data_IF_008981792613
#
_entry.id   IF_008981792613
#
_cell.length_a   1.000
_cell.length_b   1.000
_cell.length_c   1.000
_cell.angle_alpha   90.00
_cell.angle_beta   90.00
_cell.angle_gamma   90.00
#
_symmetry.space_group_name_H-M   'P 1'
#
loop_
_entity.id
_entity.type
_entity.pdbx_description
1 polymer ?
#
# COMPACT_ATOMS: atom_id res chain seq x y z
N UNK A 1 25.45 42.82 -23.70
CA UNK A 1 24.60 41.83 -24.51
C UNK A 1 24.44 40.11 -23.70
N UNK A 2 24.32 40.59 -22.42
CA UNK A 2 24.11 38.96 -21.95
C UNK A 2 22.21 39.05 -21.12
N UNK A 3 21.74 40.32 -21.20
CA UNK A 3 20.18 40.41 -20.52
C UNK A 3 19.41 40.24 -21.49
N UNK A 4 19.51 39.83 -22.95
CA UNK A 4 18.16 39.89 -23.44
C UNK A 4 17.92 38.04 -23.42
N UNK A 5 18.90 37.57 -23.14
CA UNK A 5 18.71 36.08 -22.89
C UNK A 5 18.19 35.07 -22.15
N UNK A 6 18.20 36.07 -20.54
CA UNK A 6 17.13 36.15 -19.56
C UNK A 6 15.81 36.63 -19.19
N UNK A 7 15.86 37.76 -20.64
CA UNK A 7 14.01 38.15 -20.47
C UNK A 7 13.72 37.07 -21.38
N UNK A 8 14.30 36.42 -22.44
CA UNK A 8 13.76 35.55 -23.23
C UNK A 8 13.41 34.03 -22.81
N UNK A 9 14.04 33.82 -21.97
CA UNK A 9 13.60 32.83 -21.01
C UNK A 9 12.83 32.46 -19.62
N UNK A 10 12.71 34.57 -19.34
CA UNK A 10 11.64 34.14 -18.20
C UNK A 10 10.37 34.32 -19.18
N UNK A 11 10.01 35.14 -20.33
CA UNK A 11 9.01 35.21 -21.55
C UNK A 11 8.49 33.72 -21.34
N UNK A 12 9.84 32.65 -21.80
CA UNK A 12 9.38 31.41 -22.10
C UNK A 12 8.68 31.05 -20.85
N UNK A 13 9.64 30.91 -19.73
CA UNK A 13 8.68 30.31 -18.70
C UNK A 13 7.93 30.85 -18.16
N UNK A 14 7.04 31.91 -18.18
CA UNK A 14 5.68 32.52 -17.73
C UNK A 14 4.43 31.97 -19.01
N UNK A 15 5.18 31.78 -20.21
CA UNK A 15 4.05 30.85 -20.89
C UNK A 15 3.92 29.39 -20.96
N UNK A 16 5.45 29.42 -20.66
CA UNK A 16 4.78 27.46 -19.89
C UNK A 16 4.19 27.78 -18.76
N UNK A 17 4.47 28.63 -17.84
CA UNK A 17 3.36 28.52 -16.53
C UNK A 17 1.93 28.59 -16.67
N UNK A 18 1.83 29.87 -17.87
CA UNK A 18 0.18 30.16 -18.37
C UNK A 18 -0.59 29.32 -18.98
N UNK A 19 0.08 28.80 -19.61
CA UNK A 19 -0.47 27.64 -20.42
C UNK A 19 -0.55 26.21 -19.46
N UNK A 20 0.11 25.92 -18.23
CA UNK A 20 0.08 24.63 -17.81
C UNK A 20 -1.56 25.03 -16.51
N UNK A 21 -1.05 26.32 -15.78
CA UNK A 21 -2.68 27.11 -15.09
C UNK A 21 -3.68 26.81 -15.87
N UNK A 22 -3.59 27.12 -16.94
CA UNK A 22 -4.67 27.17 -17.92
C UNK A 22 -5.25 25.73 -18.23
N UNK A 23 -4.78 24.64 -18.33
CA UNK A 23 -4.92 22.99 -18.70
C UNK A 23 -5.26 22.50 -17.63
N UNK A 24 -4.90 23.13 -15.99
CA UNK A 24 -5.28 22.82 -14.72
C UNK A 24 -6.64 23.15 -15.03
N UNK A 25 -6.72 24.40 -14.68
CA UNK A 25 -8.22 24.90 -14.21
C UNK A 25 -9.42 24.44 -15.30
N UNK A 26 -8.94 24.01 -16.71
CA UNK A 26 -10.06 23.15 -17.82
C UNK A 26 -10.01 21.85 -17.32
N UNK A 27 -8.92 21.17 -16.28
CA UNK A 27 -9.39 19.59 -15.69
C UNK A 27 -10.33 19.79 -14.70
N UNK A 28 -9.91 20.69 -13.84
CA UNK A 28 -10.56 21.17 -12.57
C UNK A 28 -12.17 20.81 -13.00
N UNK A 29 -12.63 22.63 -14.12
CA UNK A 29 -13.64 22.71 -14.80
C UNK A 29 -14.50 21.53 -15.17
N UNK A 30 -13.41 20.51 -16.17
CA UNK A 30 -14.40 19.20 -16.86
C UNK A 30 -15.02 18.52 -15.57
N UNK A 31 -13.86 18.08 -14.46
CA UNK A 31 -14.40 17.10 -13.36
C UNK A 31 -15.42 17.67 -12.80
N UNK A 32 -15.64 19.00 -12.15
CA UNK A 32 -17.08 19.82 -12.08
C UNK A 32 -18.41 19.44 -12.61
N UNK A 33 -18.00 19.87 -14.09
CA UNK A 33 -19.21 19.48 -15.24
C UNK A 33 -19.70 18.11 -15.01
N UNK A 34 -18.51 17.30 -15.34
CA UNK A 34 -18.96 15.52 -15.19
C UNK A 34 -19.97 15.19 -14.26
N UNK A 35 -19.22 16.00 -12.91
CA UNK A 35 -20.18 15.52 -11.34
C UNK A 35 -21.33 16.07 -11.66
N UNK A 36 -21.40 17.40 -11.67
CA UNK A 36 -22.57 17.70 -12.10
C UNK A 36 -24.15 16.97 -13.09
N UNK A 37 -23.66 16.39 -14.03
CA UNK A 37 -24.33 15.94 -15.36
C UNK A 37 -24.72 14.51 -14.44
N UNK A 38 -24.20 13.93 -13.46
CA UNK A 38 -24.59 12.53 -12.60
C UNK A 38 -26.08 13.02 -11.95
N UNK A 39 -25.51 14.15 -11.47
CA UNK A 39 -27.24 14.89 -10.22
C UNK A 39 -28.43 14.86 -11.05
N UNK A 40 -28.67 15.26 -12.54
CA UNK A 40 -29.32 15.77 -13.19
C UNK A 40 -30.16 14.70 -13.94
N UNK A 41 -30.33 13.73 -13.71
CA UNK A 41 -31.46 13.07 -14.34
C UNK A 41 -32.73 12.72 -14.05
N UNK A 42 -33.56 13.16 -14.37
CA UNK A 42 -35.26 12.79 -13.93
C UNK A 42 -35.63 11.79 -14.49
N UNK A 43 -35.98 10.89 -13.42
CA UNK A 43 -36.33 9.45 -13.71
C UNK A 43 -38.24 9.55 -14.59
N UNK A 44 -38.09 9.09 -15.95
CA UNK A 44 -39.89 8.87 -16.33
C UNK A 44 -40.30 7.64 -15.80
N UNK A 45 -41.66 7.82 -14.66
CA UNK A 45 -42.42 7.32 -14.66
C UNK A 45 -43.38 7.33 -16.16
N UNK A 46 -43.90 6.37 -16.12
CA UNK A 46 -44.95 5.72 -17.00
C UNK A 46 -46.12 4.95 -16.38
N UNK A 47 -47.23 5.50 -16.35
CA UNK A 47 -48.27 4.58 -15.36
C UNK A 47 -49.40 4.03 -16.47
N UNK A 48 -49.52 2.68 -16.22
CA UNK A 48 -50.22 1.38 -17.01
C UNK A 48 -51.80 1.82 -17.41
N UNK A 49 -52.43 0.56 -18.28
CA UNK A 49 -52.63 -0.37 -18.04
C UNK A 49 -53.00 -1.27 -18.63
N UNK A 50 -53.45 -2.75 -18.55
CA UNK A 50 -53.42 -3.80 -18.87
C UNK A 50 -54.80 -4.16 -19.41
N UNK A 51 -55.71 -5.13 -20.04
CA UNK A 51 -56.30 -6.06 -19.90
C UNK A 51 -55.90 -7.58 -20.86
N UNK A 52 -56.07 -9.02 -19.77
CA UNK A 52 -56.26 -9.99 -20.15
C UNK A 52 -57.11 -10.47 -21.05
N UNK A 53 -57.26 -11.92 -21.37
CA UNK A 53 -56.81 -13.19 -21.08
C UNK A 53 -56.45 -14.84 -22.15
N UNK A 54 -56.25 -15.59 -22.09
CA UNK A 54 -55.64 -16.40 -22.75
C UNK A 54 -56.79 -17.52 -23.96
N UNK A 55 -56.14 -18.39 -24.45
CA UNK A 55 -56.11 -20.04 -24.16
C UNK A 55 -54.91 -20.65 -24.91
N UNK A 56 -54.61 -21.73 -24.24
CA UNK A 56 -53.85 -22.53 -25.43
C UNK A 56 -54.84 -23.75 -26.07
N UNK A 57 -53.92 -24.91 -27.09
CA UNK A 57 -53.22 -25.68 -26.90
C UNK A 57 -52.09 -26.27 -27.42
N UNK A 58 -51.22 -26.88 -27.05
CA UNK A 58 -50.58 -28.32 -28.12
C UNK A 58 -49.66 -28.34 -29.12
N UNK A 59 -48.78 -29.06 -28.90
CA UNK A 59 -47.62 -30.20 -29.37
C UNK A 59 -47.55 -29.70 -30.94
N UNK A 60 -45.98 -30.03 -31.49
CA UNK A 60 -45.33 -30.73 -31.93
C UNK A 60 -43.73 -30.87 -31.84
N UNK A 61 -43.24 -32.12 -32.32
CA UNK A 61 -42.06 -32.71 -31.94
C UNK A 61 -41.42 -32.08 -33.90
N UNK A 62 -40.05 -31.86 -34.19
CA UNK A 62 -38.96 -32.11 -34.97
C UNK A 62 -38.43 -30.84 -36.16
N UNK A 63 -37.07 -31.09 -35.94
CA UNK A 63 -35.99 -30.98 -37.24
C UNK A 63 -35.90 -30.02 -37.74
N UNK A 64 -34.57 -29.51 -37.73
CA UNK A 64 -33.20 -29.32 -39.21
C UNK A 64 -34.21 -28.47 -39.85
N UNK A 65 -32.81 -27.32 -40.03
CA UNK A 65 -31.67 -27.43 -41.07
C UNK A 65 -31.09 -25.89 -41.30
N UNK A 66 -29.86 -25.72 -41.60
CA UNK A 66 -28.64 -24.83 -41.87
C UNK A 66 -29.10 -23.20 -41.82
N UNK A 67 -27.89 -22.49 -42.36
CA UNK A 67 -26.46 -22.29 -42.11
C UNK A 67 -25.94 -21.01 -41.79
N UNK A 68 -25.08 -20.21 -41.39
CA UNK A 68 -23.12 -20.53 -42.03
C UNK A 68 -22.25 -19.56 -41.17
N UNK A 69 -21.39 -19.88 -40.84
CA UNK A 69 -20.08 -19.13 -40.36
C UNK A 69 -19.86 -17.95 -39.48
N UNK A 70 -18.64 -18.24 -39.41
CA UNK A 70 -17.32 -18.41 -39.11
C UNK A 70 -16.84 -17.85 -37.54
N UNK A 71 -16.41 -19.06 -37.11
CA UNK A 71 -14.81 -19.70 -36.57
C UNK A 71 -13.87 -18.45 -35.76
N UNK A 72 -13.80 -19.05 -34.56
CA UNK A 72 -12.50 -18.46 -33.69
C UNK A 72 -11.48 -19.82 -34.01
N UNK A 73 -10.29 -19.90 -34.00
CA UNK A 73 -9.65 -21.02 -34.02
C UNK A 73 -8.69 -21.02 -32.66
N UNK A 74 -8.82 -22.32 -31.99
CA UNK A 74 -7.85 -22.80 -31.40
C UNK A 74 -8.04 -24.33 -32.08
N UNK A 75 -6.49 -25.04 -32.16
CA UNK A 75 -6.06 -25.69 -32.75
C UNK A 75 -5.42 -26.78 -31.51
N UNK A 76 -6.26 -27.82 -31.02
CA UNK A 76 -5.33 -28.94 -30.65
C UNK A 76 -5.41 -29.80 -31.12
N UNK A 77 -3.98 -30.75 -31.56
CA UNK A 77 -3.77 -31.74 -32.31
C UNK A 77 -3.61 -33.00 -31.15
N UNK A 78 -4.81 -33.89 -31.04
CA UNK A 78 -4.37 -35.27 -30.47
C UNK A 78 -5.21 -36.06 -31.06
N UNK A 79 -4.37 -37.07 -31.39
CA UNK A 79 -4.38 -38.01 -32.39
C UNK A 79 -4.88 -39.46 -31.56
N UNK A 80 -6.29 -40.08 -32.06
CA UNK A 80 -6.91 -40.91 -31.89
C UNK A 80 -6.23 -42.06 -30.98
N UNK A 81 -6.69 -43.02 -30.47
CA UNK A 81 -7.77 -44.36 -30.74
C UNK A 81 -8.40 -45.17 -29.64
N UNK A 82 -9.15 -46.47 -29.76
CA UNK A 82 -10.48 -47.06 -29.48
C UNK A 82 -10.17 -47.41 -28.61
N UNK A 83 -11.02 -48.22 -27.29
CA UNK A 83 -11.63 -48.78 -26.78
C UNK A 83 -10.60 -49.93 -26.77
N UNK A 84 -10.39 -50.43 -25.71
CA UNK A 84 -11.07 -52.03 -24.62
C UNK A 84 -10.35 -52.06 -23.26
N UNK A 85 -11.34 -52.86 -22.52
CA UNK A 85 -11.27 -52.63 -21.28
C UNK A 85 -10.28 -53.75 -20.87
N UNK A 86 -10.16 -53.53 -18.97
CA UNK A 86 -9.32 -54.72 -18.57
C UNK A 86 -8.54 -54.06 -17.50
N UNK A 87 -8.23 -54.97 -16.27
CA UNK A 87 -7.59 -55.19 -14.80
C UNK A 87 -6.60 -54.46 -14.98
N UNK A 88 -6.07 -54.08 -13.26
CA UNK A 88 -4.51 -54.13 -12.73
C UNK A 88 -3.55 -54.21 -13.35
N UNK A 89 -2.35 -53.26 -13.04
CA UNK A 89 -0.94 -53.17 -13.11
C UNK A 89 -0.69 -52.33 -12.64
N UNK A 90 0.51 -52.37 -11.13
CA UNK A 90 1.54 -51.74 -11.46
C UNK A 90 1.98 -51.21 -12.26
N UNK A 91 3.11 -50.03 -11.84
CA UNK A 91 3.99 -49.44 -12.77
C UNK A 91 4.42 -47.76 -12.57
N UNK A 92 5.00 -47.64 -12.05
CA UNK A 92 6.40 -47.11 -12.48
C UNK A 92 6.22 -45.72 -13.42
N UNK A 93 6.99 -44.47 -13.55
CA UNK A 93 8.13 -44.55 -13.18
C UNK A 93 8.12 -42.94 -12.88
N UNK A 94 8.14 -42.25 -11.66
CA UNK A 94 8.36 -40.75 -11.36
C UNK A 94 9.81 -40.40 -12.49
N UNK A 95 10.33 -40.28 -13.35
CA UNK A 95 11.90 -40.13 -14.06
C UNK A 95 11.39 -38.58 -14.80
N UNK A 96 11.44 -37.68 -13.38
CA UNK A 96 11.86 -36.81 -13.57
C UNK A 96 13.65 -36.40 -13.46
N UNK A 97 14.48 -36.45 -14.53
CA UNK A 97 15.37 -36.13 -14.76
C UNK A 97 15.58 -34.34 -14.23
N UNK A 98 16.52 -34.31 -12.61
CA UNK A 98 16.41 -33.52 -12.47
C UNK A 98 17.02 -32.67 -13.11
N UNK A 99 17.13 -31.27 -13.18
CA UNK A 99 17.94 -30.11 -13.91
C UNK A 99 19.05 -30.38 -12.93
N UNK A 100 19.91 -30.42 -13.03
CA UNK A 100 21.54 -30.42 -12.14
C UNK A 100 21.38 -29.07 -12.12
N UNK A 101 21.08 -28.18 -10.23
CA UNK A 101 21.58 -26.74 -10.37
C UNK A 101 22.95 -26.76 -11.08
N UNK A 102 23.49 -25.87 -11.40
CA UNK A 102 24.78 -25.24 -12.10
C UNK A 102 25.91 -25.13 -10.42
N UNK A 103 26.88 -25.09 -10.42
CA UNK A 103 27.61 -24.61 -9.55
C UNK A 103 27.22 -23.46 -8.89
N UNK A 104 26.80 -22.89 -10.53
CA UNK A 104 26.57 -21.61 -9.55
C UNK A 104 25.21 -21.28 -8.89
N UNK A 105 24.58 -21.72 -9.19
CA UNK A 105 23.03 -22.06 -8.74
C UNK A 105 23.02 -22.24 -7.07
N UNK A 106 24.18 -23.25 -6.70
CA UNK A 106 24.14 -23.55 -5.69
C UNK A 106 25.48 -22.58 -4.72
N UNK A 107 26.19 -21.62 -5.45
CA UNK A 107 26.74 -20.88 -4.67
C UNK A 107 26.03 -19.77 -4.50
N UNK A 108 25.23 -19.17 -5.51
CA UNK A 108 24.20 -18.27 -5.16
C UNK A 108 23.36 -18.29 -4.20
N UNK A 109 22.72 -19.73 -4.20
CA UNK A 109 21.81 -20.05 -2.92
C UNK A 109 22.58 -19.96 -1.49
N UNK A 110 23.63 -20.83 -1.54
CA UNK A 110 24.60 -20.53 -0.61
C UNK A 110 25.04 -19.06 0.56
N UNK A 111 25.19 -17.92 -0.79
CA UNK A 111 25.66 -16.86 -0.91
C UNK A 111 24.47 -16.34 -0.30
N UNK A 112 23.51 -16.45 -1.11
CA UNK A 112 21.98 -16.02 -0.83
C UNK A 112 21.13 -16.38 1.24
N UNK A 113 21.70 -17.80 1.53
CA UNK A 113 21.46 -18.04 2.57
C UNK A 113 22.05 -17.30 3.56
N UNK A 114 23.34 -17.06 3.30
CA UNK A 114 24.53 -16.47 4.38
C UNK A 114 23.89 -15.17 4.64
N UNK A 115 23.67 -14.23 3.81
CA UNK A 115 23.05 -13.11 3.68
C UNK A 115 21.82 -12.98 4.48
N UNK A 116 21.08 -14.06 4.27
CA UNK A 116 19.73 -13.84 5.45
C UNK A 116 19.85 -14.41 6.94
N UNK A 117 20.72 -14.91 6.76
CA UNK A 117 21.55 -15.26 8.60
C UNK A 117 22.24 -14.01 8.81
N UNK A 118 22.94 -13.62 8.39
CA UNK A 118 24.12 -12.40 9.01
C UNK A 118 23.08 -11.54 8.94
N UNK A 119 22.18 -10.96 8.70
CA UNK A 119 21.00 -9.69 8.33
C UNK A 119 20.54 -10.20 10.20
N UNK A 120 19.92 -11.56 10.51
CA UNK A 120 19.23 -11.70 11.48
C UNK A 120 19.66 -11.38 12.63
N UNK A 121 20.92 -11.80 12.70
CA UNK A 121 22.38 -11.91 13.39
C UNK A 121 22.54 -10.27 14.04
N UNK A 122 22.33 -8.75 13.72
CA UNK A 122 23.02 -7.90 13.45
C UNK A 122 24.30 -7.60 13.47
N UNK A 123 24.88 -8.65 13.01
CA UNK A 123 25.86 -8.45 12.60
C UNK A 123 26.80 -7.55 11.79
N UNK A 124 25.55 -7.08 10.51
CA UNK A 124 25.64 -6.17 9.73
C UNK A 124 26.59 -5.06 10.00
N UNK A 125 28.03 -5.60 9.49
CA UNK A 125 28.91 -4.00 9.37
C UNK A 125 27.81 -3.27 8.56
N UNK A 126 27.48 -1.98 8.96
CA UNK A 126 26.52 -1.13 8.25
C UNK A 126 27.42 -0.94 6.89
N UNK A 127 26.29 -1.46 5.93
CA UNK A 127 26.52 -1.70 4.64
C UNK A 127 25.98 -0.90 4.11
N UNK A 128 26.75 0.00 3.20
CA UNK A 128 26.02 1.23 2.33
C UNK A 128 25.01 1.23 1.43
N UNK A 129 24.07 1.71 1.51
CA UNK A 129 22.68 1.87 1.13
C UNK A 129 22.52 1.82 -0.56
N UNK A 130 23.94 2.09 -1.16
CA UNK A 130 24.08 2.39 -2.42
C UNK A 130 24.29 0.52 -2.81
N UNK A 131 25.17 0.07 -1.66
CA UNK A 131 25.55 -1.78 -2.11
C UNK A 131 24.33 -2.94 -1.68
N UNK A 132 23.86 -2.05 -1.21
CA UNK A 132 22.38 -2.84 -0.76
C UNK A 132 21.14 -2.79 -1.62
N UNK A 133 21.04 -1.61 -2.49
CA UNK A 133 20.34 -1.39 -3.98
C UNK A 133 21.52 -2.33 -5.12
N UNK A 134 22.61 -2.31 -5.35
CA UNK A 134 22.77 -2.98 -5.76
C UNK A 134 22.82 -4.49 -5.74
N UNK A 135 22.98 -4.93 -4.43
CA UNK A 135 22.54 -6.66 -4.04
C UNK A 135 21.29 -6.82 -4.65
N UNK A 136 20.08 -6.11 -4.38
CA UNK A 136 19.11 -6.58 -4.38
C UNK A 136 18.72 -6.20 -5.95
N UNK A 137 19.05 -5.59 -6.79
CA UNK A 137 19.00 -5.25 -8.45
C UNK A 137 19.82 -7.24 -8.76
N UNK A 138 20.73 -6.90 -8.87
CA UNK A 138 22.04 -8.18 -8.72
C UNK A 138 20.62 -9.48 -8.71
N UNK A 139 20.10 -9.37 -7.11
CA UNK A 139 19.21 -10.70 -6.81
C UNK A 139 17.69 -10.76 -7.80
N UNK A 140 17.26 -9.84 -7.96
CA UNK A 140 16.22 -9.81 -8.70
C UNK A 140 16.52 -9.96 -10.49
N UNK A 141 17.47 -9.66 -10.85
CA UNK A 141 18.14 -10.10 -12.12
C UNK A 141 18.04 -11.78 -12.04
N UNK A 142 18.66 -12.22 -11.11
CA UNK A 142 18.99 -13.93 -11.19
C UNK A 142 18.24 -14.34 -10.98
N UNK A 143 16.79 -13.50 -10.87
CA UNK A 143 15.51 -14.67 -9.79
C UNK A 143 14.21 -14.51 -11.01
N UNK A 144 14.19 -12.77 -11.61
CA UNK A 144 13.07 -12.55 -12.43
C UNK A 144 14.00 -11.93 -14.03
N UNK A 145 14.81 -12.36 -13.92
CA UNK A 145 15.75 -11.21 -15.02
C UNK A 145 15.32 -10.02 -15.40
N UNK A 146 15.54 -9.29 -16.79
CA UNK A 146 15.62 -7.73 -17.06
C UNK A 146 14.21 -6.79 -16.21
N UNK A 147 14.03 -6.06 -16.07
CA UNK A 147 13.27 -5.41 -15.70
C UNK A 147 12.22 -4.89 -16.58
N UNK A 148 10.79 -5.88 -16.11
CA UNK A 148 9.75 -5.41 -17.08
C UNK A 148 8.63 -4.47 -16.70
N UNK A 149 8.92 -4.69 -15.12
CA UNK A 149 8.35 -4.12 -14.06
C UNK A 149 7.72 -2.35 -14.35
N UNK A 150 6.73 -2.00 -15.01
CA UNK A 150 6.52 -0.97 -14.76
C UNK A 150 6.52 0.58 -13.45
N UNK A 151 7.21 1.30 -13.82
CA UNK A 151 7.39 2.14 -12.25
C UNK A 151 6.10 2.42 -11.58
N UNK A 152 6.87 2.46 -10.36
CA UNK A 152 6.12 2.58 -8.56
C UNK A 152 6.18 4.05 -9.01
N UNK A 153 4.90 4.34 -8.22
CA UNK A 153 4.21 5.84 -7.67
C UNK A 153 5.57 5.95 -7.09
N UNK A 154 5.46 7.89 -7.45
CA UNK A 154 6.58 8.69 -7.11
C UNK A 154 6.65 8.95 -5.73
N UNK A 155 5.47 8.71 -5.04
CA UNK A 155 5.49 8.71 -3.22
C UNK A 155 5.96 7.67 -2.30
N UNK A 156 6.04 6.55 -3.39
CA UNK A 156 6.90 5.63 -2.65
C UNK A 156 8.48 5.24 -2.84
N UNK A 157 9.53 6.30 -2.09
CA UNK A 157 10.99 6.82 -2.58
C UNK A 157 11.55 5.82 -2.51
N UNK A 158 11.36 4.72 -1.61
CA UNK A 158 12.34 3.29 -1.62
C UNK A 158 12.01 2.31 -2.54
N UNK A 159 10.58 2.18 -2.91
CA UNK A 159 9.86 1.14 -4.02
C UNK A 159 10.89 1.59 -5.67
N UNK A 160 10.26 3.06 -5.43
CA UNK A 160 11.37 3.77 -6.66
C UNK A 160 12.86 3.76 -6.25
N UNK A 161 13.52 3.72 -5.57
CA UNK A 161 14.92 3.50 -5.98
C UNK A 161 15.66 1.79 -5.61
N UNK A 162 14.48 1.13 -5.57
CA UNK A 162 14.62 -0.38 -5.80
C UNK A 162 14.60 -0.50 -7.51
N UNK A 163 13.73 -0.17 -7.97
CA UNK A 163 13.21 -0.13 -8.97
C UNK A 163 14.00 0.38 -10.39
N UNK A 164 14.66 1.24 -9.53
CA UNK A 164 15.58 2.16 -10.27
C UNK A 164 16.86 1.65 -10.06
N UNK A 165 17.05 0.91 -9.16
CA UNK A 165 18.78 0.25 -9.36
C UNK A 165 18.32 -1.71 -10.09
N UNK A 166 17.54 -2.10 -10.37
CA UNK A 166 16.91 -2.89 -11.11
C UNK A 166 17.05 -2.79 -12.49
N UNK A 167 16.10 -1.32 -12.92
CA UNK A 167 16.33 -1.09 -14.15
C UNK A 167 17.83 -0.72 -14.26
N UNK A 168 18.73 -0.10 -13.75
CA UNK A 168 19.88 0.36 -14.48
C UNK A 168 20.98 -0.42 -14.50
N UNK A 169 20.27 -1.38 -14.32
CA UNK A 169 21.40 -3.10 -14.68
C UNK A 169 20.83 -3.77 -16.02
N UNK A 170 19.62 -3.10 -16.30
CA UNK A 170 19.59 -3.43 -17.79
C UNK A 170 18.89 -4.87 -17.83
N UNK A 171 19.09 -5.17 -19.23
CA UNK A 171 19.22 -7.03 -19.89
C UNK A 171 20.20 -7.53 -20.12
N UNK A 172 21.14 -7.46 -17.86
CA UNK A 172 21.97 -8.25 -17.80
C UNK A 172 21.63 -9.92 -18.15
N UNK A 173 22.33 -10.96 -17.97
CA UNK A 173 21.64 -12.36 -17.74
C UNK A 173 21.49 -12.80 -16.84
N UNK A 174 20.97 -13.71 -16.41
CA UNK A 174 20.91 -14.40 -14.82
C UNK A 174 22.19 -14.78 -14.41
N UNK A 175 23.00 -15.38 -15.29
CA UNK A 175 24.57 -15.65 -14.69
C UNK A 175 25.15 -14.84 -14.23
N UNK A 176 25.09 -13.83 -15.02
CA UNK A 176 26.41 -12.56 -14.57
C UNK A 176 25.87 -11.73 -13.78
N UNK A 177 24.63 -12.02 -13.14
CA UNK A 177 23.98 -11.43 -12.24
C UNK A 177 24.45 -12.03 -10.69
N UNK A 178 24.01 -13.74 -10.97
CA UNK A 178 24.69 -14.53 -10.33
C UNK A 178 25.98 -14.20 -9.35
N UNK A 179 26.96 -14.06 -10.48
CA UNK A 179 28.31 -13.82 -10.53
C UNK A 179 28.65 -12.64 -9.45
N UNK A 180 27.76 -11.61 -10.18
CA UNK A 180 28.07 -10.41 -9.35
C UNK A 180 27.83 -9.93 -8.02
N UNK A 181 26.42 -10.90 -8.02
CA UNK A 181 26.01 -11.15 -6.41
C UNK A 181 26.78 -11.93 -5.48
N UNK A 182 27.20 -12.88 -5.83
CA UNK A 182 28.70 -13.54 -5.28
C UNK A 182 29.72 -12.75 -4.87
N UNK A 183 30.59 -12.01 -6.02
CA UNK A 183 31.65 -11.28 -5.67
C UNK A 183 31.48 -10.11 -4.72
N UNK A 184 30.44 -9.25 -4.81
CA UNK A 184 30.15 -8.55 -3.72
C UNK A 184 30.05 -8.97 -2.53
N UNK A 185 29.27 -10.09 -2.13
CA UNK A 185 29.42 -10.80 -0.97
C UNK A 185 30.58 -11.03 -0.74
N UNK A 186 31.53 -12.08 -1.62
CA UNK A 186 32.79 -12.14 -1.11
C UNK A 186 33.77 -11.36 -0.94
N UNK A 187 33.24 -9.72 -0.90
CA UNK A 187 33.94 -8.55 -0.79
C UNK A 187 33.34 -8.17 0.53
N UNK A 188 32.26 -8.23 0.78
CA UNK A 188 31.74 -7.82 2.27
C UNK A 188 32.06 -9.03 3.39
N UNK A 189 32.02 -10.00 3.20
CA UNK A 189 32.05 -10.90 3.64
C UNK A 189 33.02 -12.21 3.67
N UNK A 190 34.35 -12.01 3.37
CA UNK A 190 35.19 -13.39 2.62
C UNK A 190 35.38 -14.23 3.48
N UNK A 191 34.55 -14.29 4.65
CA UNK A 191 34.36 -15.74 5.62
C UNK A 191 33.42 -16.38 5.15
N UNK A 192 32.51 -16.12 4.41
CA UNK A 192 30.81 -16.63 3.94
C UNK A 192 31.37 -17.95 3.24
N UNK A 193 32.25 -18.00 2.07
CA UNK A 193 32.67 -19.44 2.02
C UNK A 193 33.69 -20.52 2.64
N UNK A 194 34.40 -19.96 4.01
CA UNK A 194 34.65 -20.85 4.96
C UNK A 194 34.14 -22.23 5.39
N UNK A 195 32.93 -21.83 5.22
CA UNK A 195 31.61 -22.98 6.00
C UNK A 195 30.97 -23.47 5.36
N UNK A 196 31.43 -22.99 3.68
CA UNK A 196 30.65 -23.78 2.41
C UNK A 196 31.90 -25.28 2.48
N UNK A 197 32.81 -25.47 2.81
CA UNK A 197 33.67 -26.66 2.75
C UNK A 197 33.43 -27.59 3.85
N UNK A 198 31.74 -27.25 4.55
CA UNK A 198 31.97 -28.26 5.87
C UNK A 198 30.46 -29.23 5.86
N UNK A 199 30.07 -28.92 4.82
CA UNK A 199 29.20 -29.47 4.63
C UNK A 199 28.40 -31.07 4.01
N UNK A 200 30.12 -31.35 4.12
CA UNK A 200 30.20 -32.97 2.30
C UNK A 200 30.30 -33.88 4.12
N UNK A 201 29.28 -34.08 4.55
CA UNK A 201 29.65 -35.47 5.32
C UNK A 201 28.44 -35.54 6.74
N UNK A 202 26.85 -35.52 6.68
CA UNK A 202 26.52 -35.99 7.77
C UNK A 202 25.25 -36.39 7.32
N UNK A 203 24.97 -37.81 7.36
CA UNK A 203 23.68 -38.30 6.81
C UNK A 203 23.11 -38.86 8.70
N UNK A 204 22.23 -37.92 8.57
CA UNK A 204 20.88 -38.45 9.79
C UNK A 204 19.39 -37.93 9.09
N UNK A 205 18.73 -38.57 8.39
CA UNK A 205 17.44 -39.15 8.16
C UNK A 205 16.06 -37.95 8.87
N UNK A 206 15.86 -36.71 8.30
CA UNK A 206 14.60 -35.92 8.76
C UNK A 206 13.69 -35.31 6.76
N UNK A 207 12.72 -35.91 6.80
CA UNK A 207 11.94 -36.16 5.55
C UNK A 207 11.94 -34.55 5.01
N UNK A 208 12.44 -34.02 3.94
CA UNK A 208 11.99 -33.12 3.37
C UNK A 208 10.79 -33.13 2.78
N UNK A 209 9.54 -32.13 2.84
CA UNK A 209 8.96 -31.69 2.39
C UNK A 209 8.66 -30.50 2.47
N UNK A 210 8.42 -29.81 0.93
CA UNK A 210 7.75 -28.76 0.79
C UNK A 210 9.24 -27.85 0.32
N UNK A 211 9.80 -28.58 -1.26
CA UNK A 211 10.13 -27.40 -2.66
C UNK A 211 9.24 -26.77 -3.28
N UNK A 212 8.76 -26.06 -3.15
CA UNK A 212 7.47 -24.63 -3.81
C UNK A 212 6.89 -23.85 -3.20
N UNK A 213 8.04 -22.52 -2.63
CA UNK A 213 7.36 -21.76 -2.14
C UNK A 213 8.52 -20.52 -2.85
N UNK A 214 8.26 -19.09 -2.89
CA UNK A 214 9.00 -18.33 -3.51
C UNK A 214 9.66 -18.03 -2.64
N UNK A 215 11.21 -18.34 -2.69
CA UNK A 215 12.45 -18.16 -1.92
C UNK A 215 12.12 -17.08 -0.76
N UNK A 216 12.18 -17.34 0.72
CA UNK A 216 11.60 -16.27 1.08
C UNK A 216 12.76 -15.07 1.14
N UNK A 217 12.85 -14.14 2.86
CA UNK A 217 13.00 -12.77 2.08
C UNK A 217 14.37 -12.54 2.01
N UNK A 218 15.10 -13.09 1.66
CA UNK A 218 17.19 -12.65 1.98
C UNK A 218 17.10 -11.21 1.98
N UNK A 219 16.33 -10.38 1.60
CA UNK A 219 16.71 -9.09 1.61
C UNK A 219 15.30 -8.29 2.36
N UNK A 220 14.53 -9.12 2.91
CA UNK A 220 13.77 -8.20 3.79
C UNK A 220 13.82 -8.13 5.38
N UNK A 221 15.73 -8.85 5.57
CA UNK A 221 16.32 -7.92 6.89
C UNK A 221 17.21 -7.21 6.22
N UNK A 222 17.71 -7.13 5.27
CA UNK A 222 19.20 -6.40 4.67
C UNK A 222 18.71 -4.93 3.86
N UNK A 223 17.26 -4.95 3.59
CA UNK A 223 16.95 -3.83 3.65
C UNK A 223 17.16 -3.14 5.24
N UNK A 224 18.02 -1.96 4.98
CA UNK A 224 17.66 -0.82 6.36
C UNK A 224 15.97 -1.27 6.90
N UNK A 225 15.91 -1.11 8.10
CA UNK A 225 14.92 -0.45 8.93
C UNK A 225 14.60 0.85 8.19
N UNK A 226 14.27 1.44 7.35
CA UNK A 226 13.30 2.60 7.35
C UNK A 226 12.30 2.14 7.83
N UNK A 227 12.48 2.30 9.25
CA UNK A 227 11.59 3.28 9.96
C UNK A 227 10.48 3.83 8.80
N UNK A 228 10.31 3.31 8.40
CA UNK A 228 8.25 3.24 8.27
C UNK A 228 7.27 3.00 9.48
N UNK A 229 8.00 2.40 10.47
CA UNK A 229 8.02 1.98 11.74
C UNK A 229 7.40 2.94 12.56
N UNK A 230 8.38 4.12 12.40
CA UNK A 230 8.16 5.89 13.01
C UNK A 230 7.51 6.97 12.22
N UNK A 231 7.74 6.93 10.46
CA UNK A 231 6.51 7.32 10.38
C UNK A 231 5.09 7.48 9.54
N UNK A 232 4.99 6.01 9.28
CA UNK A 232 4.14 5.41 9.20
C UNK A 232 3.10 4.79 10.86
N UNK A 233 3.74 5.15 11.49
CA UNK A 233 3.39 4.81 12.88
C UNK A 233 2.42 6.31 13.85
N UNK A 234 3.35 7.41 12.89
CA UNK A 234 3.04 8.88 13.68
C UNK A 234 1.71 8.95 13.07
N UNK A 235 1.60 8.66 11.85
CA UNK A 235 0.46 8.88 11.07
C UNK A 235 -0.73 7.62 11.35
N UNK A 236 -0.69 6.50 11.67
CA UNK A 236 -1.45 5.62 12.05
C UNK A 236 -2.36 5.71 13.23
N UNK A 237 -1.24 6.31 14.38
CA UNK A 237 -2.16 6.88 15.39
C UNK A 237 -3.61 8.21 15.03
N UNK A 238 -3.40 9.06 14.05
CA UNK A 238 -4.13 9.41 13.26
C UNK A 238 -5.19 9.09 12.43
N UNK A 239 -4.84 7.98 11.80
CA UNK A 239 -5.43 6.92 10.98
C UNK A 239 -6.79 6.35 11.45
N UNK A 240 -6.27 5.33 12.60
CA UNK A 240 -6.84 4.55 13.72
C UNK A 240 -8.10 5.62 14.98
N UNK A 241 -7.12 6.61 14.89
CA UNK A 241 -8.53 7.36 15.82
C UNK A 241 -9.35 7.40 14.98
N UNK A 242 -9.00 8.18 13.63
CA UNK A 242 -10.26 8.76 12.35
C UNK A 242 -11.51 7.70 11.98
N UNK A 243 -10.79 6.36 11.71
CA UNK A 243 -11.61 5.22 11.70
C UNK A 243 -12.54 4.47 12.76
N UNK A 244 -12.17 5.02 13.98
CA UNK A 244 -12.51 4.60 15.47
C UNK A 244 -12.16 2.89 16.19
N UNK A 245 -10.87 2.88 15.66
CA UNK A 245 -10.69 1.56 15.82
C UNK A 245 -9.20 1.34 17.06
N UNK A 246 -10.48 1.32 18.02
CA UNK A 246 -9.75 1.63 19.18
C UNK A 246 -8.63 0.12 19.79
N UNK A 247 -8.80 -0.56 19.03
CA UNK A 247 -7.90 -2.18 19.32
C UNK A 247 -6.28 -1.62 19.04
N UNK A 248 -6.53 -1.29 17.76
CA UNK A 248 -5.56 -0.79 17.39
C UNK A 248 -4.54 0.13 17.89
N UNK A 249 -5.16 1.91 18.23
CA UNK A 249 -5.03 2.65 18.92
C UNK A 249 -4.23 2.56 19.71
N UNK A 250 -5.03 1.57 20.82
CA UNK A 250 -4.22 1.40 22.39
C UNK A 250 -2.86 0.63 22.13
N UNK A 251 -3.18 -0.39 21.20
CA UNK A 251 -1.50 -0.92 20.79
C UNK A 251 -0.33 -0.33 20.62
N UNK A 252 -0.92 1.09 19.64
CA UNK A 252 -0.11 1.90 18.99
C UNK A 252 0.87 3.19 20.26
N UNK A 253 -0.59 3.25 21.19
CA UNK A 253 0.02 3.64 22.67
C UNK A 253 0.69 3.34 23.29
N UNK A 254 0.80 1.55 23.94
CA UNK A 254 1.24 0.81 24.15
C UNK A 254 2.54 0.61 24.00
N UNK A 255 2.67 0.68 22.45
CA UNK A 255 4.03 0.54 21.41
C UNK A 255 4.88 1.93 21.68
N UNK A 256 4.36 3.06 22.37
CA UNK A 256 5.42 3.87 22.50
C UNK A 256 5.22 5.28 21.82
N UNK A 257 4.16 5.41 20.96
CA UNK A 257 3.74 6.45 20.61
C UNK A 257 3.11 7.70 21.16
N UNK A 258 3.27 8.57 20.82
CA UNK A 258 3.05 9.70 21.48
C UNK A 258 1.56 9.89 21.53
N UNK A 259 0.06 10.34 22.34
CA UNK A 259 -0.70 10.35 21.89
C UNK A 259 -0.80 12.09 21.78
N UNK A 260 -0.65 12.68 21.96
CA UNK A 260 -0.26 14.01 21.49
C UNK A 260 0.39 14.51 20.41
N UNK A 261 1.22 13.59 20.22
CA UNK A 261 1.75 14.05 18.18
C UNK A 261 0.77 14.78 17.49
N UNK A 262 0.96 15.75 16.91
CA UNK A 262 0.81 16.36 15.24
C UNK A 262 0.90 15.96 14.21
N UNK A 263 -0.32 15.84 13.30
CA UNK A 263 -0.45 15.46 11.46
C UNK A 263 0.37 16.83 11.42
N UNK A 264 0.24 16.98 9.82
CA UNK A 264 1.07 18.11 8.68
C UNK A 264 -0.09 19.05 9.36
N UNK A 265 -1.29 18.82 9.34
CA UNK A 265 -2.17 20.28 9.41
C UNK A 265 -2.33 20.50 11.08
N UNK A 266 -1.35 20.02 12.19
CA UNK A 266 -1.00 20.24 13.43
C UNK A 266 -1.99 19.18 14.22
N UNK A 267 -2.71 18.88 13.52
CA UNK A 267 -3.84 18.02 14.42
C UNK A 267 -3.51 16.68 15.35
N UNK A 268 -3.87 16.72 16.77
CA UNK A 268 -3.81 15.59 17.05
C UNK A 268 -4.70 14.41 16.94
N UNK A 269 -4.21 12.76 16.98
CA UNK A 269 -5.19 11.91 17.29
C UNK A 269 -6.94 12.80 17.63
N UNK A 270 -6.93 13.08 18.79
CA UNK A 270 -8.18 14.04 19.36
C UNK A 270 -9.09 14.59 18.75
N UNK A 271 -8.24 15.19 18.16
CA UNK A 271 -8.90 16.45 16.95
C UNK A 271 -9.45 15.44 15.60
N UNK A 272 -9.13 14.14 15.41
CA UNK A 272 -9.41 13.25 14.47
C UNK A 272 -10.78 12.29 14.85
N UNK A 273 -10.60 12.25 15.85
CA UNK A 273 -11.48 11.36 16.87
C UNK A 273 -12.79 11.91 17.01
N UNK A 274 -12.64 13.30 17.21
CA UNK A 274 -13.88 14.84 17.83
C UNK A 274 -14.30 14.27 16.25
N UNK A 275 -14.00 15.21 15.38
CA UNK A 275 -14.56 15.40 13.61
C UNK A 275 -15.55 14.12 13.10
N UNK A 276 -14.61 12.68 13.50
CA UNK A 276 -15.77 11.66 12.96
C UNK A 276 -16.87 11.22 14.33
N UNK A 277 -16.61 11.80 15.34
CA UNK A 277 -17.70 11.37 16.10
C UNK A 277 -17.68 10.30 16.99
N UNK A 278 -15.99 9.71 17.06
CA UNK A 278 -15.73 8.65 18.08
C UNK A 278 -15.55 9.08 19.63
N UNK A 279 -16.59 9.06 19.84
CA UNK A 279 -16.82 9.33 21.43
C UNK A 279 -15.76 7.97 22.83
N UNK A 280 -15.76 6.70 22.18
CA UNK A 280 -14.64 6.01 22.61
C UNK A 280 -13.59 6.39 22.62
N UNK A 281 -13.07 6.75 21.48
CA UNK A 281 -11.53 6.90 20.90
C UNK A 281 -11.45 8.04 22.00
N UNK A 282 -11.99 9.43 21.86
CA UNK A 282 -11.56 10.65 22.87
C UNK A 282 -11.38 9.88 24.72
N UNK A 283 -12.63 9.09 24.87
CA UNK A 283 -12.55 8.30 25.83
C UNK A 283 -10.83 7.60 26.40
N UNK A 284 -10.86 6.98 25.43
CA UNK A 284 -9.25 6.20 26.10
C UNK A 284 -8.44 7.15 25.38
N UNK A 285 -8.10 8.30 24.70
CA UNK A 285 -6.94 8.99 24.66
C UNK A 285 -6.54 10.38 25.64
N UNK A 286 -7.97 10.40 26.22
CA UNK A 286 -8.25 11.12 27.86
C UNK A 286 -7.69 10.33 28.66
N UNK A 287 -8.23 9.72 28.72
CA UNK A 287 -7.70 8.07 29.75
C UNK A 287 -6.08 7.97 29.57
N UNK A 288 -5.74 8.36 28.44
CA UNK A 288 -4.32 8.01 28.33
C UNK A 288 -3.38 9.18 28.12
N UNK A 289 -3.96 10.47 28.96
CA UNK A 289 -3.05 11.62 29.30
C UNK A 289 -2.96 12.39 27.94
N UNK A 290 -3.80 12.51 26.93
CA UNK A 290 -4.39 13.21 25.78
C UNK A 290 -4.34 14.66 26.42
N UNK A 291 -3.40 15.48 25.39
CA UNK A 291 -3.59 16.87 25.48
C UNK A 291 -5.43 17.32 25.22
N UNK A 292 -6.11 17.76 26.18
CA UNK A 292 -7.69 18.42 25.54
C UNK A 292 -7.63 19.99 25.12
N UNK A 293 -6.68 20.56 25.21
CA UNK A 293 -6.52 21.54 24.56
C UNK A 293 -5.23 21.85 23.55
N UNK A 294 -5.22 20.69 23.03
CA UNK A 294 -4.05 21.12 22.07
C UNK A 294 -4.37 21.77 20.78
N UNK A 295 -3.54 22.58 20.28
CA UNK A 295 -4.17 23.76 19.25
C UNK A 295 -3.57 23.07 17.85
N UNK A 296 -4.24 22.76 16.71
CA UNK A 296 -4.20 22.57 15.36
C UNK A 296 -3.48 24.07 14.77
N UNK A 297 -3.02 23.87 13.27
CA UNK A 297 -1.94 25.43 12.98
C UNK A 297 -3.16 26.13 12.74
N UNK A 298 -4.68 26.22 12.60
CA UNK A 298 -5.32 27.22 12.65
C UNK A 298 -5.77 27.43 14.21
N UNK A 299 -4.79 27.09 14.98
CA UNK A 299 -5.43 28.02 16.50
C UNK A 299 -6.93 26.72 17.49
N UNK A 300 -7.42 25.91 16.27
CA UNK A 300 -8.64 25.08 16.82
C UNK A 300 -8.54 23.99 17.53
N UNK A 301 -9.19 24.15 18.92
CA UNK A 301 -9.00 23.21 19.67
C UNK A 301 -9.73 22.10 19.36
N UNK A 302 -9.71 20.93 19.96
CA UNK A 302 -10.77 19.31 19.99
C UNK A 302 -12.36 20.09 20.41
N UNK A 303 -12.47 20.73 21.12
CA UNK A 303 -13.80 21.61 21.27
C UNK A 303 -14.12 22.40 20.25
N UNK A 304 -13.21 23.00 19.44
CA UNK A 304 -13.67 23.99 18.21
C UNK A 304 -14.44 22.85 17.17
N UNK A 305 -13.39 22.21 16.89
CA UNK A 305 -14.06 20.33 16.02
C UNK A 305 -15.40 19.74 16.39
N UNK A 306 -15.52 19.74 17.96
CA UNK A 306 -16.90 19.55 18.67
C UNK A 306 -18.24 20.44 18.19
N UNK A 307 -17.73 21.67 18.50
CA UNK A 307 -18.85 22.34 18.22
C UNK A 307 -19.25 22.64 16.69
N UNK A 308 -18.14 22.96 15.76
CA UNK A 308 -18.26 22.89 14.25
C UNK A 308 -18.61 21.54 13.98
N UNK A 309 -18.74 20.21 14.10
CA UNK A 309 -19.35 18.72 13.67
C UNK A 309 -20.37 18.38 14.51
N UNK A 310 -20.96 19.76 15.48
CA UNK A 310 -22.12 19.25 16.04
C UNK A 310 -22.03 18.11 17.18
N UNK A 311 -20.70 17.98 17.51
CA UNK A 311 -20.57 16.43 18.82
C UNK A 311 -20.95 17.06 20.13
N UNK A 312 -22.68 17.14 20.16
CA UNK A 312 -22.43 17.32 21.64
C UNK A 312 -22.51 16.56 22.47
N UNK A 313 -22.23 15.04 22.62
CA UNK A 313 -22.02 14.09 23.53
C UNK A 313 -20.19 13.63 23.69
N UNK A 314 -19.35 14.46 22.84
CA UNK A 314 -17.68 14.49 22.81
C UNK A 314 -17.63 15.96 23.86
N UNK A 315 -18.43 16.82 23.20
CA UNK A 315 -17.96 18.48 23.69
C UNK A 315 -18.34 18.03 24.92
N UNK A 316 -19.60 17.58 25.72
CA UNK A 316 -20.01 17.64 26.69
C UNK A 316 -18.62 16.83 27.63
N UNK A 317 -18.48 15.62 27.57
CA UNK A 317 -17.03 14.86 27.81
C UNK A 317 -15.83 15.77 27.84
N UNK A 318 -15.35 16.48 26.77
CA UNK A 318 -14.37 17.06 26.94
C UNK A 318 -14.53 18.23 28.06
N UNK A 319 -15.70 19.09 27.75
CA UNK A 319 -15.64 20.13 29.08
C UNK A 319 -16.00 19.37 30.58
N UNK A 320 -16.23 18.29 30.39
CA UNK A 320 -16.42 17.59 32.16
C UNK A 320 -15.06 17.13 32.39
N UNK A 321 -14.00 16.98 31.27
CA UNK A 321 -12.63 16.68 31.60
C UNK A 321 -12.06 18.45 31.67
N UNK A 322 -12.30 19.10 32.04
CA UNK A 322 -11.75 20.44 32.28
C UNK A 322 -11.31 21.31 30.95
N UNK A 323 -11.58 20.78 29.71
CA UNK A 323 -11.41 21.63 28.35
C UNK A 323 -11.48 23.15 28.64
N UNK A 324 -10.43 23.95 28.62
CA UNK A 324 -10.88 25.64 27.86
C UNK A 324 -11.98 26.00 27.13
N UNK A 325 -13.14 26.16 27.72
CA UNK A 325 -14.13 26.86 26.36
C UNK A 325 -14.07 28.38 26.11
N UNK A 326 -13.03 28.93 26.49
CA UNK A 326 -12.76 29.93 26.50
C UNK A 326 -11.66 30.55 25.50
N UNK A 327 -10.71 29.21 25.10
CA UNK A 327 -9.78 29.02 24.20
C UNK A 327 -9.90 29.61 22.89
N UNK A 328 -9.40 30.79 22.23
CA UNK A 328 -9.45 31.17 20.95
C UNK A 328 -8.77 30.59 20.16
N UNK A 329 -9.25 30.75 18.71
CA UNK A 329 -8.77 30.37 17.12
C UNK A 329 -7.90 31.21 16.97
N UNK A 330 -7.15 30.77 15.35
CA UNK A 330 -6.59 32.13 14.88
C UNK A 330 -7.59 33.33 14.58
N UNK A 331 -8.62 32.91 14.37
CA UNK A 331 -9.70 33.85 13.63
C UNK A 331 -10.70 34.80 14.93
N UNK A 332 -9.85 34.55 16.77
CA UNK A 332 -10.51 35.32 17.70
C UNK A 332 -11.80 34.27 18.04
N UNK A 333 -12.28 33.41 17.45
CA UNK A 333 -13.28 32.95 17.30
C UNK A 333 -13.10 31.82 18.93
N UNK A 334 -14.29 31.47 19.72
CA UNK A 334 -14.16 30.24 20.78
C UNK A 334 -15.15 29.18 20.29
N UNK A 335 -15.14 28.13 20.80
CA UNK A 335 -15.84 27.08 20.58
C UNK A 335 -17.35 27.43 20.65
N UNK A 336 -17.95 28.20 21.82
CA UNK A 336 -19.11 28.48 21.96
C UNK A 336 -19.44 29.34 20.66
N UNK A 337 -18.57 30.18 19.86
CA UNK A 337 -19.02 31.42 19.19
C UNK A 337 -19.45 30.35 17.29
N UNK A 338 -18.17 29.15 17.27
CA UNK A 338 -18.61 28.24 16.24
C UNK A 338 -19.47 27.30 16.32
N UNK A 339 -20.46 27.10 17.73
CA UNK A 339 -21.53 26.23 17.58
C UNK A 339 -23.20 26.88 17.08
N UNK A 340 -23.32 26.32 16.24
CA UNK A 340 -24.80 26.79 15.65
C UNK A 340 -25.54 26.30 16.67
N UNK A 341 -25.79 25.39 17.22
CA UNK A 341 -26.30 24.86 18.58
C UNK A 341 -26.38 25.59 19.73
N UNK A 342 -27.62 26.02 20.09
CA UNK A 342 -27.25 26.57 22.04
C UNK A 342 -27.11 25.49 22.93
N UNK A 343 -25.52 24.95 23.31
CA UNK A 343 -25.01 24.06 24.42
C UNK A 343 -24.83 25.08 25.49
N UNK A 344 -25.77 24.45 26.71
CA UNK A 344 -25.86 25.24 27.69
C UNK A 344 -24.54 24.90 28.81
N UNK A 345 -23.86 24.33 28.22
CA UNK A 345 -22.59 23.67 28.75
C UNK A 345 -21.18 24.57 28.78
N UNK A 346 -20.95 24.90 27.38
CA UNK A 346 -20.29 25.52 26.63
C UNK A 346 -20.68 27.26 26.78
N UNK A 347 -21.96 27.69 27.42
CA UNK A 347 -22.06 28.79 28.09
C UNK A 347 -21.55 28.92 29.08
N UNK A 348 -20.63 30.21 29.99
CA UNK A 348 -20.46 30.77 31.20
C UNK A 348 -21.65 30.97 31.70
N UNK A 349 -21.57 30.48 33.37
CA UNK A 349 -22.79 31.36 33.93
C UNK A 349 -22.54 32.55 34.00
N UNK A 350 -23.33 33.81 33.49
CA UNK A 350 -22.89 34.67 33.41
C UNK A 350 -22.91 35.51 34.95
N UNK A 351 -21.46 35.59 35.31
CA UNK A 351 -21.33 36.16 36.21
C UNK A 351 -21.69 38.10 37.14
#
# INVERSE_FOLDING_TARGET
>A
MADWQHLLQSIFIGLLFSYLLAKLISIVVSFQNDNLQITRNPKPQSDAPAPAPAPAPAIHHYQHSHGDVDSVVAEQGSVRNESVSGSDGDGDDDDWEGVESTELDEMFSAATAFVAAAAADRVSLKVSSDLQLQLYGYYKIATEGPCTSPPPSALKMTARAKWQAWQKLGAMPPEDAMQKYIDIITELYPTWDSGSAMNKGRDGVGSSKDGKGPMGPVFSTFVYEEESGTELKMDAIHAFAREGEVNNLIQCIDGGVSVNLKDSEGRTPLHWAVDRGHLNIAEVLVGKNADINAKDNDGQTPLHYAAVCERKAIAEYLVKQNADTDARDNDDQSAHDLCESDWPFLQHPAA
#
